data_IF_435343524087
#
_entry.id   IF_435343524087
#
_cell.length_a   1.000
_cell.length_b   1.000
_cell.length_c   1.000
_cell.angle_alpha   90.00
_cell.angle_beta   90.00
_cell.angle_gamma   90.00
#
_symmetry.space_group_name_H-M   'P 1'
#
loop_
_entity.id
_entity.type
_entity.pdbx_description
1 polymer ?
#
# COMPACT_ATOMS: atom_id res chain seq x y z
N UNK A 1 -29.63 11.68 -12.77
CA UNK A 1 -29.77 10.39 -11.49
C UNK A 1 -28.98 10.76 -9.67
N UNK A 2 -27.59 11.04 -9.88
CA UNK A 2 -26.84 11.32 -8.46
C UNK A 2 -27.67 12.17 -7.58
N UNK A 3 -28.74 13.39 -8.25
CA UNK A 3 -29.08 13.77 -6.73
C UNK A 3 -30.14 13.03 -5.83
N UNK A 4 -30.89 12.50 -6.73
CA UNK A 4 -31.77 11.89 -5.73
C UNK A 4 -31.20 10.75 -4.69
N UNK A 5 -30.06 10.06 -4.94
CA UNK A 5 -29.30 9.52 -3.85
C UNK A 5 -29.15 10.50 -2.55
N UNK A 6 -28.50 11.21 -3.16
CA UNK A 6 -28.14 12.35 -1.55
C UNK A 6 -29.30 11.89 -0.58
N UNK A 7 -30.22 12.67 -1.21
CA UNK A 7 -31.36 13.05 -0.64
C UNK A 7 -32.25 11.73 0.42
N UNK A 8 -32.26 10.44 -0.27
CA UNK A 8 -32.49 9.36 0.50
C UNK A 8 -31.74 8.83 1.74
N UNK A 9 -30.20 9.25 1.72
CA UNK A 9 -28.94 9.12 2.50
C UNK A 9 -29.55 10.05 3.64
N UNK A 10 -29.79 11.22 3.33
CA UNK A 10 -30.06 12.57 4.29
C UNK A 10 -31.45 12.46 4.94
N UNK A 11 -31.80 11.47 4.55
CA UNK A 11 -33.50 11.14 5.09
C UNK A 11 -32.94 10.11 6.13
N UNK A 12 -32.60 9.02 6.36
CA UNK A 12 -31.63 7.61 6.23
C UNK A 12 -31.22 8.26 7.78
N UNK A 13 -30.10 9.33 7.73
CA UNK A 13 -29.52 9.57 8.68
C UNK A 13 -30.27 10.38 9.68
N UNK A 14 -31.48 11.06 9.30
CA UNK A 14 -32.63 12.10 9.70
C UNK A 14 -33.25 10.83 10.63
N UNK A 15 -33.56 10.07 9.44
CA UNK A 15 -34.47 9.35 11.12
C UNK A 15 -33.87 8.14 11.88
N UNK A 16 -32.68 7.37 11.74
CA UNK A 16 -31.88 7.08 12.48
C UNK A 16 -31.44 8.01 13.65
N UNK A 17 -30.97 9.05 13.67
CA UNK A 17 -31.41 10.22 14.76
C UNK A 17 -32.58 10.03 15.70
N UNK A 18 -33.75 10.59 14.83
CA UNK A 18 -34.78 10.14 15.26
C UNK A 18 -35.11 9.46 16.15
N UNK A 19 -34.83 8.40 15.64
CA UNK A 19 -35.21 6.78 16.25
C UNK A 19 -33.93 6.37 17.76
N UNK A 20 -32.77 7.14 17.43
CA UNK A 20 -32.16 7.30 18.97
C UNK A 20 -32.18 8.01 20.01
N UNK A 21 -32.88 9.18 19.61
CA UNK A 21 -33.38 9.81 21.27
C UNK A 21 -34.34 9.33 21.83
N UNK A 22 -35.37 9.00 21.45
CA UNK A 22 -36.39 8.24 21.98
C UNK A 22 -36.22 6.91 23.51
N UNK A 23 -34.89 6.68 23.88
CA UNK A 23 -34.35 5.93 24.07
C UNK A 23 -33.59 5.63 25.33
N UNK A 24 -33.10 6.96 25.50
CA UNK A 24 -32.58 7.20 27.02
C UNK A 24 -33.41 7.73 28.39
N UNK A 25 -32.60 7.23 29.48
CA UNK A 25 -33.21 7.47 30.86
C UNK A 25 -32.72 8.97 31.08
N UNK A 26 -33.59 10.02 31.81
CA UNK A 26 -33.26 11.13 32.10
C UNK A 26 -32.29 11.05 33.41
N UNK A 27 -31.26 11.82 33.19
CA UNK A 27 -30.78 13.11 34.37
C UNK A 27 -28.99 13.56 33.95
N UNK A 28 -28.59 13.20 32.92
CA UNK A 28 -27.65 14.10 32.55
C UNK A 28 -27.83 14.75 30.92
N UNK A 29 -27.92 16.08 30.99
CA UNK A 29 -28.26 17.04 29.77
C UNK A 29 -26.96 16.36 28.83
N UNK A 30 -27.12 15.99 27.52
CA UNK A 30 -26.19 15.61 26.98
C UNK A 30 -25.08 16.84 26.37
N UNK A 31 -24.16 16.80 25.88
CA UNK A 31 -22.95 17.77 25.48
C UNK A 31 -23.62 18.67 24.50
N UNK A 32 -23.42 19.87 24.98
CA UNK A 32 -24.20 20.92 23.71
C UNK A 32 -23.35 20.61 22.22
N UNK A 33 -23.64 21.19 21.56
CA UNK A 33 -23.16 21.31 19.86
C UNK A 33 -21.76 21.86 19.92
N UNK A 34 -21.40 23.17 20.83
CA UNK A 34 -20.53 23.82 20.92
C UNK A 34 -19.14 22.87 21.48
N UNK A 35 -20.10 22.36 22.46
CA UNK A 35 -18.73 21.35 23.52
C UNK A 35 -18.42 20.16 22.63
N UNK A 36 -19.28 19.66 22.13
CA UNK A 36 -18.67 18.37 20.77
C UNK A 36 -18.03 18.86 19.88
N UNK A 37 -17.80 20.20 19.17
CA UNK A 37 -16.99 20.95 17.98
C UNK A 37 -16.05 21.39 18.70
N UNK A 38 -16.28 21.75 19.92
CA UNK A 38 -14.87 22.03 20.65
C UNK A 38 -14.19 20.66 21.14
N UNK A 39 -14.64 19.80 21.36
CA UNK A 39 -14.19 18.11 22.10
C UNK A 39 -13.45 17.81 20.43
N UNK A 40 -14.06 17.78 19.09
CA UNK A 40 -13.45 17.69 17.73
C UNK A 40 -12.34 17.83 17.12
N UNK A 41 -11.92 19.75 17.59
CA UNK A 41 -11.03 20.36 17.32
C UNK A 41 -10.21 19.96 18.43
N UNK A 42 -9.97 19.50 19.60
CA UNK A 42 -9.36 19.26 20.85
C UNK A 42 -8.93 20.66 21.05
N UNK A 43 -10.06 21.69 21.14
CA UNK A 43 -10.00 23.09 21.50
C UNK A 43 -10.31 22.67 22.95
N UNK A 44 -10.80 21.89 23.55
CA UNK A 44 -11.52 21.70 25.04
C UNK A 44 -10.38 20.96 25.92
N UNK A 45 -10.23 21.51 26.85
CA UNK A 45 -8.95 21.67 28.18
C UNK A 45 -9.39 21.50 29.25
N UNK A 46 -8.21 20.32 30.26
CA UNK A 46 -8.30 20.71 31.87
C UNK A 46 -9.64 19.56 32.03
N UNK A 47 -10.48 19.69 33.31
CA UNK A 47 -11.47 19.36 33.49
C UNK A 47 -12.63 19.16 32.90
N UNK A 48 -12.85 19.96 32.10
CA UNK A 48 -14.36 20.09 31.11
C UNK A 48 -13.93 19.22 30.46
N UNK A 49 -12.50 18.78 29.14
CA UNK A 49 -12.54 17.47 28.70
C UNK A 49 -12.53 16.53 29.11
N UNK A 50 -11.80 16.17 30.34
CA UNK A 50 -11.54 14.92 30.99
C UNK A 50 -13.60 14.58 30.91
N UNK A 51 -14.41 15.71 32.02
CA UNK A 51 -16.08 15.53 32.05
C UNK A 51 -16.50 15.09 30.27
N UNK A 52 -16.12 15.56 29.39
CA UNK A 52 -16.74 15.58 27.87
C UNK A 52 -16.63 14.06 27.77
N UNK A 53 -15.23 13.52 27.99
CA UNK A 53 -14.21 12.21 27.03
C UNK A 53 -15.65 11.49 28.07
N UNK A 54 -15.65 11.48 29.53
CA UNK A 54 -16.34 10.62 30.41
C UNK A 54 -17.83 10.30 30.02
N UNK A 55 -18.66 11.26 29.54
CA UNK A 55 -20.02 11.54 29.17
C UNK A 55 -20.07 11.03 28.00
N UNK A 56 -18.58 10.96 26.95
CA UNK A 56 -19.04 10.36 25.24
C UNK A 56 -18.89 9.04 25.74
N UNK A 57 -17.95 8.35 26.53
CA UNK A 57 -18.16 7.16 26.70
C UNK A 57 -18.92 6.61 27.63
N UNK A 58 -20.02 7.00 28.01
CA UNK A 58 -21.34 6.52 28.39
C UNK A 58 -22.59 7.27 27.77
N UNK A 59 -22.44 7.89 26.66
CA UNK A 59 -23.84 8.41 25.91
C UNK A 59 -23.53 8.25 24.72
N UNK A 60 -24.19 6.72 24.09
CA UNK A 60 -23.98 6.37 22.95
C UNK A 60 -24.49 7.86 21.56
N UNK A 61 -25.43 8.34 22.24
CA UNK A 61 -25.62 9.83 21.19
C UNK A 61 -24.53 10.95 21.14
N UNK A 62 -24.09 10.63 22.20
CA UNK A 62 -22.87 12.14 22.23
C UNK A 62 -21.87 11.18 21.45
N UNK A 63 -21.41 10.03 21.16
CA UNK A 63 -20.39 9.35 20.73
C UNK A 63 -21.24 9.57 19.35
N UNK A 64 -22.15 9.08 18.84
CA UNK A 64 -21.81 9.16 17.41
C UNK A 64 -22.13 10.64 16.89
N UNK A 65 -22.63 11.60 17.89
CA UNK A 65 -22.70 12.96 17.34
C UNK A 65 -21.38 13.41 17.23
N UNK A 66 -20.17 12.94 18.29
CA UNK A 66 -18.74 13.26 17.99
C UNK A 66 -17.79 12.77 16.56
N UNK A 67 -18.63 11.62 16.49
CA UNK A 67 -18.09 10.53 14.97
C UNK A 67 -18.15 11.60 13.88
N UNK A 68 -19.44 11.93 13.84
CA UNK A 68 -20.26 12.69 12.83
C UNK A 68 -19.38 14.14 12.88
N UNK A 69 -19.43 15.19 13.83
CA UNK A 69 -18.66 16.20 13.72
C UNK A 69 -17.35 16.03 13.62
N UNK A 70 -16.41 15.09 14.39
CA UNK A 70 -14.74 14.52 13.39
C UNK A 70 -14.99 14.56 11.83
N UNK A 71 -15.62 13.78 11.88
CA UNK A 71 -15.88 13.71 9.88
C UNK A 71 -16.27 14.60 9.12
N UNK A 72 -17.16 15.99 9.82
CA UNK A 72 -17.74 16.77 8.89
C UNK A 72 -16.21 18.07 8.96
N UNK A 73 -15.72 18.18 10.14
CA UNK A 73 -14.42 18.62 10.26
C UNK A 73 -13.46 18.60 9.39
N UNK A 74 -13.15 17.43 9.74
CA UNK A 74 -12.00 16.43 8.33
C UNK A 74 -12.09 17.46 6.96
N UNK A 75 -13.36 16.93 6.76
CA UNK A 75 -13.98 17.07 5.04
C UNK A 75 -14.02 19.03 4.85
N UNK A 76 -14.22 19.73 6.13
CA UNK A 76 -14.12 21.43 5.98
C UNK A 76 -12.29 21.91 5.77
N UNK A 77 -11.25 20.82 6.58
CA UNK A 77 -10.14 21.11 6.28
C UNK A 77 -9.57 20.71 5.20
N UNK A 78 -10.56 19.95 4.19
CA UNK A 78 -9.98 19.63 2.92
C UNK A 78 -10.45 20.81 1.89
N UNK A 79 -11.24 21.23 2.00
CA UNK A 79 -11.33 22.76 1.27
C UNK A 79 -10.35 23.54 1.36
N UNK A 80 -9.40 22.85 0.41
CA UNK A 80 -8.29 24.32 0.19
C UNK A 80 -9.39 25.40 0.13
N UNK A 81 -8.69 26.64 0.67
CA UNK A 81 -9.38 27.94 0.71
C UNK A 81 -9.27 28.07 -0.81
N UNK A 82 -10.22 27.95 -1.29
CA UNK A 82 -10.97 28.88 -2.54
C UNK A 82 -10.21 29.73 -2.86
N UNK A 83 -8.99 30.31 -3.82
CA UNK A 83 -8.11 31.15 -3.75
C UNK A 83 -8.73 32.28 -4.03
N UNK A 84 -9.93 32.84 -3.94
CA UNK A 84 -10.32 34.36 -4.49
C UNK A 84 -9.16 35.64 -3.98
N UNK A 85 -7.74 34.85 -4.24
CA UNK A 85 -7.12 36.17 -4.39
C UNK A 85 -6.59 36.12 -6.24
N UNK A 86 -7.04 36.65 -6.75
CA UNK A 86 -6.90 38.12 -7.70
C UNK A 86 -5.72 37.65 -8.27
N UNK A 87 -5.95 37.11 -9.58
CA UNK A 87 -5.65 38.32 -10.95
C UNK A 87 -4.98 39.29 -11.55
N UNK A 88 -3.72 39.36 -10.44
CA UNK A 88 -2.73 40.29 -10.74
C UNK A 88 -1.06 39.37 -11.13
N UNK A 89 -1.00 38.11 -10.77
CA UNK A 89 0.27 37.86 -10.92
C UNK A 89 0.65 37.15 -12.69
N UNK A 90 -0.43 37.69 -13.48
CA UNK A 90 0.03 37.40 -15.40
C UNK A 90 0.39 38.43 -15.61
N UNK A 91 1.02 39.27 -15.04
CA UNK A 91 2.31 40.14 -16.07
C UNK A 91 3.97 40.30 -15.48
N UNK A 92 3.78 39.23 -14.59
CA UNK A 92 5.45 39.29 -14.30
C UNK A 92 6.31 37.87 -15.15
N UNK A 93 5.42 37.41 -15.59
CA UNK A 93 6.40 35.99 -16.72
C UNK A 93 6.88 36.59 -18.06
N UNK A 94 5.94 37.84 -18.53
CA UNK A 94 7.00 38.06 -19.86
C UNK A 94 8.03 38.80 -19.59
N UNK A 95 8.69 39.01 -18.08
CA UNK A 95 9.79 39.90 -17.85
C UNK A 95 10.85 38.94 -17.74
N UNK A 96 10.35 37.88 -17.38
CA UNK A 96 11.47 36.95 -16.72
C UNK A 96 12.45 36.20 -17.97
N UNK A 97 11.59 35.96 -19.18
CA UNK A 97 11.85 35.54 -20.50
C UNK A 97 12.66 36.50 -21.39
N UNK A 98 12.45 38.14 -20.94
CA UNK A 98 12.79 38.98 -21.51
C UNK A 98 14.77 39.05 -21.48
N UNK A 99 14.78 38.53 -19.93
CA UNK A 99 16.36 38.83 -19.29
C UNK A 99 17.20 37.57 -19.49
N UNK A 100 16.20 36.28 -19.62
CA UNK A 100 17.36 35.41 -20.62
C UNK A 100 17.43 35.43 -22.16
N UNK A 101 16.80 35.99 -22.37
CA UNK A 101 17.55 36.62 -24.24
C UNK A 101 18.81 37.56 -24.34
N UNK A 102 18.71 38.70 -23.18
CA UNK A 102 19.37 39.31 -22.94
C UNK A 102 20.67 38.58 -22.89
N UNK A 103 21.67 37.26 -21.59
CA UNK A 103 22.10 36.57 -21.08
C UNK A 103 22.81 35.78 -22.53
N UNK A 104 21.44 35.43 -22.97
CA UNK A 104 22.27 34.34 -24.21
C UNK A 104 22.84 35.20 -25.59
N UNK A 105 21.99 36.52 -25.51
CA UNK A 105 23.29 37.68 -26.41
C UNK A 105 24.51 38.12 -25.83
N UNK A 106 24.62 38.48 -24.54
CA UNK A 106 25.87 38.53 -24.18
C UNK A 106 27.03 37.47 -24.32
N UNK A 107 26.74 35.85 -24.07
CA UNK A 107 27.57 35.06 -23.55
C UNK A 107 28.06 34.95 -25.41
N UNK A 108 26.84 35.23 -26.50
CA UNK A 108 27.08 34.70 -27.78
C UNK A 108 28.08 35.51 -28.48
N UNK A 109 28.38 36.68 -27.89
CA UNK A 109 29.52 37.75 -28.45
C UNK A 109 30.94 37.86 -27.71
N UNK A 110 30.83 36.70 -26.73
CA UNK A 110 31.90 36.79 -26.13
C UNK A 110 32.44 35.58 -26.16
N UNK A 111 32.62 35.20 -27.14
CA UNK A 111 33.46 33.66 -27.61
C UNK A 111 34.08 34.17 -28.72
N UNK A 112 35.68 34.65 -27.83
CA UNK A 112 36.54 34.59 -28.80
C UNK A 112 36.95 33.52 -29.56
N UNK A 113 37.05 33.58 -31.21
CA UNK A 113 37.37 32.36 -32.06
C UNK A 113 38.67 32.04 -31.40
N UNK A 114 38.43 30.49 -31.22
CA UNK A 114 40.09 29.71 -30.78
C UNK A 114 39.56 28.72 -32.19
N UNK A 115 40.98 29.01 -33.35
CA UNK A 115 41.98 28.86 -32.91
C UNK A 115 42.46 27.38 -32.97
N UNK A 116 42.98 26.84 -34.07
CA UNK A 116 43.49 26.04 -34.45
C UNK A 116 44.44 24.50 -33.36
N UNK A 117 43.39 23.97 -32.89
CA UNK A 117 44.29 22.96 -32.27
C UNK A 117 44.45 21.51 -33.67
N UNK A 118 45.55 21.02 -33.34
CA UNK A 118 46.17 19.73 -34.61
C UNK A 118 45.11 18.42 -33.78
N UNK A 119 44.64 17.69 -35.41
CA UNK A 119 44.15 16.00 -34.96
C UNK A 119 45.37 15.25 -34.69
N UNK A 120 45.25 14.48 -33.71
CA UNK A 120 45.68 13.32 -33.34
C UNK A 120 45.96 12.18 -34.76
N UNK A 121 46.27 12.26 -35.49
CA UNK A 121 46.17 10.36 -36.49
C UNK A 121 46.48 9.51 -35.36
N UNK A 122 46.22 8.68 -34.98
CA UNK A 122 46.45 7.29 -34.55
C UNK A 122 45.84 6.29 -35.62
N UNK A 123 46.73 5.36 -36.13
CA UNK A 123 46.63 4.16 -36.98
C UNK A 123 45.63 3.08 -36.18
N UNK A 124 44.92 2.25 -37.32
CA UNK A 124 44.26 1.03 -36.92
C UNK A 124 44.83 -0.28 -36.50
N UNK A 125 44.25 -1.01 -36.14
CA UNK A 125 44.62 -2.31 -35.85
C UNK A 125 43.26 -3.83 -35.77
N UNK A 126 42.43 -3.78 -36.58
CA UNK A 126 41.37 -4.97 -36.42
C UNK A 126 42.17 -5.80 -37.09
N UNK A 127 42.55 -7.22 -36.24
CA UNK A 127 41.57 -8.15 -36.72
C UNK A 127 41.80 -8.67 -34.95
N UNK A 128 40.77 -9.96 -34.57
CA UNK A 128 40.09 -10.91 -35.61
C UNK A 128 39.31 -12.03 -34.65
N UNK A 129 37.59 -12.17 -35.48
CA UNK A 129 37.29 -13.01 -35.10
C UNK A 129 37.19 -14.17 -34.74
N UNK A 130 37.38 -14.70 -33.71
CA UNK A 130 37.57 -16.07 -33.52
C UNK A 130 35.81 -16.92 -33.20
N UNK A 131 35.29 -17.13 -34.34
CA UNK A 131 34.80 -18.54 -34.61
C UNK A 131 35.05 -19.67 -34.38
N UNK A 132 34.81 -19.91 -32.72
CA UNK A 132 34.42 -21.28 -31.78
C UNK A 132 33.80 -21.95 -32.67
N UNK A 133 33.99 -22.87 -33.69
CA UNK A 133 33.07 -24.02 -33.76
C UNK A 133 32.21 -24.55 -33.22
N UNK A 134 31.08 -24.60 -32.29
CA UNK A 134 30.55 -25.41 -31.83
C UNK A 134 30.16 -26.91 -32.34
N UNK A 135 30.99 -28.19 -32.16
CA UNK A 135 30.99 -29.64 -32.40
C UNK A 135 29.75 -29.81 -32.11
N UNK A 136 28.38 -30.55 -32.85
CA UNK A 136 27.58 -30.90 -33.03
C UNK A 136 27.46 -32.08 -31.86
N UNK A 137 26.81 -32.68 -31.11
CA UNK A 137 26.75 -33.54 -30.52
C UNK A 137 25.99 -34.44 -31.16
N UNK A 138 26.30 -36.39 -31.01
CA UNK A 138 25.23 -37.03 -31.62
C UNK A 138 23.95 -37.41 -30.98
N UNK A 139 23.39 -37.63 -32.19
CA UNK A 139 21.72 -37.47 -31.69
C UNK A 139 21.59 -38.47 -30.55
N UNK A 140 20.69 -38.41 -29.64
CA UNK A 140 19.87 -39.12 -29.20
C UNK A 140 18.87 -39.46 -29.47
N UNK A 141 18.14 -40.69 -29.00
CA UNK A 141 16.92 -41.22 -29.78
C UNK A 141 15.60 -40.58 -29.18
N UNK A 142 15.13 -40.24 -30.27
CA UNK A 142 13.47 -39.83 -29.85
C UNK A 142 12.35 -41.10 -28.93
N UNK A 143 12.88 -40.62 -27.79
CA UNK A 143 11.61 -41.09 -26.58
C UNK A 143 10.46 -40.14 -26.83
N UNK A 144 9.58 -41.04 -27.14
CA UNK A 144 8.09 -41.06 -27.02
C UNK A 144 7.29 -39.75 -26.45
N UNK A 145 6.41 -39.27 -26.72
CA UNK A 145 5.19 -38.57 -26.42
C UNK A 145 4.66 -37.96 -25.39
N UNK A 146 5.43 -37.67 -24.31
CA UNK A 146 4.83 -36.54 -22.96
C UNK A 146 3.80 -35.42 -24.00
N UNK A 147 2.90 -35.24 -23.62
CA UNK A 147 1.57 -34.85 -23.98
C UNK A 147 2.31 -33.35 -23.03
N UNK A 148 2.07 -31.78 -23.78
CA UNK A 148 2.33 -30.76 -23.02
C UNK A 148 1.92 -31.02 -21.67
N UNK A 149 2.65 -31.02 -20.37
CA UNK A 149 2.18 -30.82 -19.23
C UNK A 149 1.86 -28.99 -19.22
N UNK A 150 0.32 -28.62 -19.52
CA UNK A 150 -0.01 -27.48 -19.43
C UNK A 150 0.56 -26.74 -17.91
N UNK A 151 2.19 -26.38 -17.83
CA UNK A 151 2.43 -25.61 -17.09
C UNK A 151 1.20 -24.42 -16.51
N UNK A 152 0.09 -24.61 -15.19
CA UNK A 152 -0.28 -23.91 -14.59
C UNK A 152 0.63 -22.34 -14.00
N UNK A 153 0.48 -21.87 -14.19
CA UNK A 153 0.87 -20.56 -13.72
C UNK A 153 0.48 -20.44 -12.33
N UNK A 154 1.51 -20.36 -11.33
CA UNK A 154 1.30 -20.21 -10.12
C UNK A 154 0.38 -19.07 -9.60
N UNK A 155 -0.68 -19.28 -8.41
CA UNK A 155 -0.91 -18.07 -8.04
C UNK A 155 -0.66 -16.68 -7.59
N UNK A 156 -0.91 -15.74 -8.47
CA UNK A 156 0.13 -14.23 -8.05
C UNK A 156 0.52 -14.27 -6.83
N UNK A 157 -0.26 -14.60 -5.45
CA UNK A 157 0.52 -14.30 -4.58
C UNK A 157 1.54 -15.34 -3.94
N UNK A 158 1.48 -16.31 -4.16
CA UNK A 158 3.00 -17.69 -4.36
C UNK A 158 3.38 -17.28 -5.09
N UNK A 159 3.67 -17.10 -5.94
CA UNK A 159 4.82 -15.92 -6.91
C UNK A 159 4.98 -15.00 -6.12
N UNK A 160 4.93 -13.77 -5.84
CA UNK A 160 5.43 -13.09 -4.80
C UNK A 160 6.14 -13.83 -3.43
N UNK A 161 5.70 -14.38 -2.59
CA UNK A 161 5.92 -15.18 -1.84
C UNK A 161 7.30 -16.18 -2.04
N UNK A 162 7.30 -16.85 -3.14
CA UNK A 162 8.53 -17.77 -3.40
C UNK A 162 9.37 -16.83 -3.91
N UNK A 163 9.47 -15.53 -3.99
CA UNK A 163 10.34 -14.43 -4.91
C UNK A 163 11.13 -14.08 -3.62
N UNK A 164 10.64 -13.86 -2.67
CA UNK A 164 11.67 -13.22 -1.17
C UNK A 164 12.49 -14.59 -0.71
N UNK A 165 13.96 -14.00 -0.85
CA UNK A 165 14.72 -14.73 -0.10
C UNK A 165 15.30 -14.65 0.89
N UNK A 166 14.46 -14.92 2.01
CA UNK A 166 14.34 -14.71 3.67
C UNK A 166 15.88 -14.89 4.12
N UNK A 167 16.57 -13.97 4.93
CA UNK A 167 18.10 -14.53 5.44
C UNK A 167 17.64 -15.58 6.64
N UNK A 168 18.69 -16.38 6.68
CA UNK A 168 18.90 -17.59 7.27
C UNK A 168 18.51 -17.46 9.14
N UNK A 169 17.23 -17.70 9.80
CA UNK A 169 17.39 -17.74 11.44
C UNK A 169 18.56 -17.10 12.03
N UNK A 170 17.78 -15.78 12.91
CA UNK A 170 18.25 -14.51 13.52
C UNK A 170 17.99 -13.35 13.06
N UNK A 171 17.71 -12.80 11.73
CA UNK A 171 17.95 -11.70 11.43
C UNK A 171 15.87 -10.87 11.38
N UNK A 172 16.18 -10.27 12.22
CA UNK A 172 14.67 -10.12 12.74
C UNK A 172 14.14 -8.66 11.76
N UNK A 173 13.37 -9.80 11.25
CA UNK A 173 12.67 -8.96 10.39
C UNK A 173 11.08 -8.94 10.72
N UNK A 174 10.75 -7.69 11.12
CA UNK A 174 9.37 -7.22 11.62
C UNK A 174 8.96 -6.68 10.25
N UNK A 175 8.29 -7.14 10.03
CA UNK A 175 6.73 -6.61 9.16
C UNK A 175 5.50 -5.82 9.91
N UNK A 176 5.65 -4.47 11.12
CA UNK A 176 4.81 -4.31 11.71
C UNK A 176 3.13 -4.62 11.12
N UNK A 177 2.46 -5.13 11.49
CA UNK A 177 1.22 -5.50 10.98
C UNK A 177 0.12 -4.84 12.02
N UNK A 178 -0.52 -3.99 11.14
CA UNK A 178 -1.16 -2.63 11.50
C UNK A 178 -2.56 -3.12 12.63
N UNK A 179 -2.21 -2.60 14.02
CA UNK A 179 -3.81 -3.23 14.61
C UNK A 179 -5.12 -2.56 14.29
N UNK A 180 -6.15 -2.97 13.75
CA UNK A 180 -7.26 -2.83 13.21
C UNK A 180 -7.78 -1.53 13.55
N UNK A 181 -7.54 -1.26 14.76
CA UNK A 181 -8.02 0.57 15.06
C UNK A 181 -7.01 1.65 14.79
N UNK A 182 -5.72 0.96 13.78
CA UNK A 182 -5.00 2.33 13.65
C UNK A 182 -5.32 3.23 11.86
N UNK A 183 -6.28 2.32 11.47
CA UNK A 183 -5.92 2.58 10.10
C UNK A 183 -7.12 4.02 9.99
N UNK A 184 -6.29 5.34 10.10
CA UNK A 184 -6.83 6.45 10.34
C UNK A 184 -7.37 6.86 9.29
N UNK A 185 -7.53 6.43 7.98
CA UNK A 185 -8.33 7.12 6.40
C UNK A 185 -9.37 6.81 5.99
N UNK A 186 -10.79 6.92 6.70
CA UNK A 186 -11.31 5.83 6.30
C UNK A 186 -12.10 6.82 4.67
N UNK A 187 -11.29 6.63 3.71
CA UNK A 187 -11.15 6.69 2.32
C UNK A 187 -11.73 5.96 1.27
N UNK A 188 -11.19 4.60 1.73
CA UNK A 188 -11.69 3.42 1.08
C UNK A 188 -12.85 2.38 1.89
N UNK A 189 -13.79 1.90 1.24
CA UNK A 189 -14.56 1.04 2.21
C UNK A 189 -13.81 0.02 2.97
N UNK A 190 -14.48 -0.59 3.83
CA UNK A 190 -13.80 -1.46 4.69
C UNK A 190 -13.49 -2.67 4.05
N UNK A 191 -14.17 -3.10 3.09
CA UNK A 191 -13.74 -4.42 2.61
C UNK A 191 -12.44 -4.50 1.73
N UNK A 192 -11.87 -2.65 0.85
CA UNK A 192 -10.93 -2.82 0.81
C UNK A 192 -9.61 -2.84 1.16
N UNK A 193 -9.98 -2.16 2.30
CA UNK A 193 -9.20 -1.91 3.47
C UNK A 193 -8.39 -3.79 3.84
N UNK A 194 -9.70 -4.04 4.05
CA UNK A 194 -9.31 -5.94 4.89
C UNK A 194 -8.75 -6.31 3.95
N UNK A 195 -9.14 -6.37 2.57
CA UNK A 195 -8.72 -6.81 1.73
C UNK A 195 -6.88 -6.97 1.11
N UNK A 196 -6.36 -5.35 1.36
CA UNK A 196 -5.21 -5.07 1.65
C UNK A 196 -4.12 -5.68 2.37
N UNK A 197 -4.48 -5.60 3.84
CA UNK A 197 -4.43 -6.14 5.05
C UNK A 197 -4.39 -7.62 4.95
N UNK A 198 -5.24 -8.41 4.57
CA UNK A 198 -5.23 -9.83 4.17
C UNK A 198 -3.79 -9.62 3.18
N UNK A 199 -3.76 -9.24 2.09
CA UNK A 199 -2.66 -9.39 1.29
C UNK A 199 -0.83 -9.48 2.40
N UNK A 200 -0.89 -8.68 2.82
CA UNK A 200 0.16 -8.21 3.48
C UNK A 200 0.19 -8.76 4.75
N UNK A 201 -0.50 -9.26 5.33
CA UNK A 201 -0.58 -10.33 6.37
C UNK A 201 -0.15 -11.56 6.16
N UNK A 202 -0.61 -11.82 4.76
CA UNK A 202 -0.08 -13.35 4.03
C UNK A 202 1.00 -13.43 3.81
N UNK A 203 1.69 -12.35 3.42
CA UNK A 203 3.01 -12.36 3.14
C UNK A 203 3.80 -12.23 4.22
N UNK A 204 3.48 -11.24 5.57
CA UNK A 204 4.00 -11.46 6.93
C UNK A 204 4.06 -12.60 7.49
N UNK A 205 2.84 -13.38 7.40
CA UNK A 205 2.87 -14.80 8.12
C UNK A 205 4.41 -15.87 7.40
N UNK A 206 4.28 -15.71 5.84
CA UNK A 206 5.35 -16.57 5.61
C UNK A 206 6.48 -16.11 5.49
N UNK A 207 6.90 -15.16 5.45
CA UNK A 207 8.46 -14.30 6.10
C UNK A 207 8.49 -15.06 7.75
N UNK A 208 7.54 -14.80 8.28
CA UNK A 208 7.78 -15.30 9.81
C UNK A 208 8.15 -16.63 9.69
N UNK A 209 7.28 -17.48 9.20
CA UNK A 209 7.34 -18.98 9.15
C UNK A 209 8.90 -19.29 8.32
N UNK A 210 9.13 -18.83 6.98
CA UNK A 210 10.85 -18.66 6.75
C UNK A 210 11.70 -18.58 7.39
N UNK A 211 11.49 -17.64 8.74
CA UNK A 211 12.43 -16.73 9.75
C UNK A 211 12.44 -18.09 10.99
N UNK A 212 11.64 -19.24 11.32
CA UNK A 212 11.30 -19.97 12.06
C UNK A 212 10.85 -19.17 13.12
N UNK A 213 10.97 -18.19 13.75
CA UNK A 213 10.75 -17.23 14.55
C UNK A 213 9.35 -17.69 14.99
N UNK A 214 9.12 -18.50 15.96
CA UNK A 214 7.77 -18.42 16.54
C UNK A 214 6.88 -17.67 17.13
N UNK A 215 7.42 -16.17 17.81
CA UNK A 215 6.85 -15.14 18.33
C UNK A 215 5.94 -14.07 16.99
N UNK A 216 6.98 -14.35 15.72
CA UNK A 216 6.52 -13.89 14.57
C UNK A 216 5.52 -14.81 13.64
N UNK A 217 5.32 -15.54 13.94
CA UNK A 217 5.11 -17.02 13.11
C UNK A 217 2.68 -16.70 14.17
N UNK A 218 2.92 -16.70 15.45
CA UNK A 218 1.88 -16.72 15.94
C UNK A 218 1.22 -15.40 16.39
N UNK A 219 1.93 -13.90 15.96
CA UNK A 219 2.05 -12.43 15.76
C UNK A 219 1.07 -12.30 14.67
N UNK A 220 1.60 -12.63 13.22
CA UNK A 220 1.08 -13.01 12.13
C UNK A 220 0.15 -13.63 11.50
N UNK A 221 0.04 -14.97 12.34
CA UNK A 221 -0.87 -15.80 12.09
C UNK A 221 -2.71 -15.08 12.84
N UNK A 222 -2.08 -14.31 14.21
CA UNK A 222 -3.25 -13.81 14.82
C UNK A 222 -3.79 -12.85 13.68
N UNK A 223 -2.70 -11.94 13.83
CA UNK A 223 -3.31 -10.72 13.04
C UNK A 223 -4.48 -11.66 11.38
N UNK A 224 -3.50 -12.55 10.87
CA UNK A 224 -4.13 -12.83 9.58
C UNK A 224 -5.85 -13.56 9.88
N UNK A 225 -5.71 -14.18 10.82
CA UNK A 225 -6.63 -14.43 11.56
C UNK A 225 -8.30 -13.55 11.99
N UNK A 226 -7.61 -12.64 12.63
CA UNK A 226 -8.53 -11.02 12.53
C UNK A 226 -9.54 -10.77 11.25
N UNK A 227 -8.14 -10.62 10.34
CA UNK A 227 -8.72 -10.19 9.52
C UNK A 227 -9.80 -10.96 8.25
N UNK A 228 -9.17 -12.79 8.08
CA UNK A 228 -10.32 -13.51 7.79
C UNK A 228 -11.27 -13.67 8.41
N UNK A 229 -11.54 -13.27 9.53
CA UNK A 229 -12.79 -12.98 10.43
C UNK A 229 -13.97 -12.22 10.18
N UNK A 230 -13.08 -10.68 10.05
CA UNK A 230 -13.44 -9.73 9.57
C UNK A 230 -14.35 -9.65 8.11
N UNK A 231 -13.56 -10.93 7.04
CA UNK A 231 -14.51 -10.53 5.58
C UNK A 231 -15.20 -12.21 5.48
N UNK A 232 -14.86 -12.87 6.33
CA UNK A 232 -16.12 -14.34 6.71
C UNK A 232 -17.27 -14.15 6.10
N UNK A 233 -17.74 -12.44 6.81
CA UNK A 233 -19.19 -12.44 6.77
C UNK A 233 -19.60 -11.90 5.62
N UNK A 234 -18.94 -11.77 4.71
CA UNK A 234 -18.88 -11.48 3.49
C UNK A 234 -18.95 -12.33 2.39
N UNK A 235 -18.14 -12.92 3.10
CA UNK A 235 -17.06 -14.06 2.05
C UNK A 235 -17.31 -15.77 3.11
N UNK A 236 -18.09 -16.50 3.11
CA UNK A 236 -17.96 -17.58 3.88
C UNK A 236 -17.13 -18.46 3.56
N UNK A 237 -16.83 -18.79 2.20
CA UNK A 237 -15.43 -19.40 1.40
C UNK A 237 -14.21 -19.32 2.45
N UNK A 238 -14.43 -17.86 3.49
CA UNK A 238 -12.53 -18.10 3.80
C UNK A 238 -12.94 -18.99 5.82
N UNK A 239 -14.04 -19.22 5.72
CA UNK A 239 -14.57 -19.79 7.29
C UNK A 239 -13.73 -21.43 7.38
N UNK A 240 -12.73 -22.25 6.07
CA UNK A 240 -12.31 -23.20 6.48
C UNK A 240 -10.71 -22.46 6.71
N UNK A 241 -10.25 -21.10 5.62
CA UNK A 241 -9.31 -20.45 6.12
C UNK A 241 -9.05 -19.99 8.00
N UNK A 242 -10.48 -19.56 7.74
CA UNK A 242 -10.44 -18.94 9.54
C UNK A 242 -9.61 -20.07 10.39
N UNK A 243 -10.63 -20.90 10.39
CA UNK A 243 -10.05 -22.23 11.61
C UNK A 243 -8.57 -22.83 11.56
N UNK A 244 -8.38 -22.98 9.86
CA UNK A 244 -6.87 -23.11 9.88
C UNK A 244 -5.37 -22.00 10.46
N UNK A 245 -5.96 -20.48 9.95
CA UNK A 245 -4.70 -20.05 11.09
C UNK A 245 -5.11 -19.49 12.31
N UNK A 246 -6.45 -19.63 12.60
CA UNK A 246 -6.54 -20.01 14.24
C UNK A 246 -5.93 -21.25 15.27
N UNK A 247 -5.93 -22.31 14.53
CA UNK A 247 -4.99 -23.50 14.64
C UNK A 247 -3.56 -23.18 14.67
N UNK A 248 -2.98 -22.66 13.61
CA UNK A 248 -1.95 -21.90 13.47
C UNK A 248 -1.05 -20.89 14.52
N UNK A 249 -2.11 -19.77 15.36
CA UNK A 249 -1.83 -18.96 16.02
C UNK A 249 -2.03 -19.49 17.39
N UNK A 250 -2.32 -20.74 17.82
CA UNK A 250 -2.82 -21.71 18.98
C UNK A 250 -1.57 -22.56 19.42
N UNK A 251 -1.24 -22.99 18.09
CA UNK A 251 -0.04 -23.88 18.30
C UNK A 251 1.32 -23.59 17.30
N UNK A 252 2.49 -24.29 18.44
CA UNK A 252 3.86 -23.92 17.52
C UNK A 252 3.78 -24.83 16.15
N UNK A 253 3.87 -24.29 14.85
CA UNK A 253 3.68 -24.87 13.69
C UNK A 253 4.44 -25.49 12.70
N UNK A 254 4.61 -26.44 11.94
CA UNK A 254 6.04 -26.41 11.62
C UNK A 254 5.64 -25.77 9.83
N UNK A 255 6.96 -25.78 9.80
CA UNK A 255 7.05 -24.64 8.18
C UNK A 255 6.15 -25.50 6.67
N UNK A 256 5.67 -26.83 6.74
CA UNK A 256 4.95 -27.08 6.05
C UNK A 256 3.53 -26.71 6.63
N UNK A 257 3.40 -26.64 7.44
CA UNK A 257 1.67 -26.35 7.87
C UNK A 257 1.39 -24.49 7.60
N UNK A 258 2.62 -23.92 7.71
CA UNK A 258 2.27 -22.53 6.99
C UNK A 258 2.20 -22.49 5.79
N UNK A 259 3.25 -23.05 5.16
CA UNK A 259 3.07 -23.03 3.62
C UNK A 259 1.62 -23.94 2.95
N UNK A 260 0.51 -24.63 3.51
CA UNK A 260 0.00 -25.13 3.21
C UNK A 260 -1.20 -23.91 3.16
N UNK A 261 -0.92 -23.38 4.39
CA UNK A 261 -2.17 -22.75 4.55
C UNK A 261 -1.85 -20.64 3.45
N UNK A 262 -0.78 -20.73 3.33
CA UNK A 262 -0.39 -19.82 2.54
C UNK A 262 -1.08 -20.27 0.95
N UNK A 263 -0.69 -21.47 0.57
CA UNK A 263 -0.88 -21.95 -0.93
C UNK A 263 -2.97 -22.03 -0.69
N UNK A 264 -2.91 -22.38 0.47
CA UNK A 264 -4.78 -22.20 0.38
C UNK A 264 -5.04 -20.97 0.56
N UNK A 265 -4.61 -19.82 1.27
CA UNK A 265 -4.75 -18.66 1.34
C UNK A 265 -4.72 -18.20 -0.06
N UNK A 266 -3.71 -18.31 -0.86
CA UNK A 266 -3.68 -17.69 -2.45
C UNK A 266 -4.64 -18.49 -3.16
N UNK A 267 -5.29 -19.90 -3.22
CA UNK A 267 -6.29 -20.73 -4.02
C UNK A 267 -7.28 -20.02 -3.13
N UNK A 268 -7.92 -19.62 -1.78
CA UNK A 268 -9.07 -19.15 -2.01
C UNK A 268 -9.33 -17.62 -2.31
N UNK A 269 -8.61 -16.85 -2.18
CA UNK A 269 -8.16 -15.61 -2.89
C UNK A 269 -8.46 -15.60 -4.36
N UNK A 270 -7.62 -16.37 -4.89
CA UNK A 270 -8.16 -16.60 -6.44
C UNK A 270 -9.18 -17.06 -7.05
N UNK A 271 -10.10 -18.03 -6.30
CA UNK A 271 -11.76 -18.20 -6.30
C UNK A 271 -12.40 -17.15 -6.43
N UNK A 272 -12.24 -16.05 -4.56
CA UNK A 272 -13.06 -15.43 -4.30
C UNK A 272 -13.21 -13.71 -5.51
N UNK A 273 -11.83 -13.43 -5.71
CA UNK A 273 -11.40 -12.06 -6.61
C UNK A 273 -10.55 -12.52 -7.51
N UNK A 274 -10.60 -13.37 -8.84
CA UNK A 274 -9.37 -13.65 -9.40
C UNK A 274 -8.75 -12.09 -10.01
N UNK A 275 -7.80 -12.08 -9.47
CA UNK A 275 -7.06 -10.15 -9.72
C UNK A 275 -7.73 -9.10 -8.94
N UNK A 276 -8.21 -9.66 -7.38
CA UNK A 276 -8.72 -8.44 -6.40
C UNK A 276 -7.21 -7.39 -6.41
N UNK A 277 -7.10 -6.46 -6.75
CA UNK A 277 -5.87 -5.72 -6.69
C UNK A 277 -5.29 -5.03 -5.25
N UNK A 278 -6.25 -5.15 -4.62
CA UNK A 278 -5.96 -4.29 -2.96
C UNK A 278 -5.02 -5.72 -2.10
N UNK A 279 -5.91 -6.90 -1.98
CA UNK A 279 -5.20 -8.02 -2.27
C UNK A 279 -3.33 -8.06 -2.40
N UNK A 280 -3.49 -7.96 -3.87
CA UNK A 280 -2.20 -8.19 -4.49
C UNK A 280 -1.39 -6.64 -4.32
N UNK A 281 -1.81 -5.36 -4.23
CA UNK A 281 -1.41 -4.23 -3.38
C UNK A 281 -0.79 -4.77 -1.80
N UNK A 282 -1.15 -5.57 -1.14
CA UNK A 282 -0.80 -5.22 0.14
C UNK A 282 -0.30 -6.80 0.02
N UNK A 283 0.08 -7.56 -0.84
CA UNK A 283 1.28 -8.65 -0.80
C UNK A 283 2.20 -7.84 -1.75
N UNK A 284 2.27 -7.44 -2.58
CA UNK A 284 3.08 -6.10 -2.85
C UNK A 284 3.87 -5.25 -1.83
N UNK A 285 3.17 -4.65 -1.00
CA UNK A 285 3.32 -4.03 -0.08
C UNK A 285 4.14 -4.29 0.85
N UNK A 286 4.04 -5.43 1.47
CA UNK A 286 4.67 -6.21 2.30
C UNK A 286 5.89 -6.83 2.11
N UNK A 287 6.06 -7.01 0.53
CA UNK A 287 6.91 -7.66 -0.15
C UNK A 287 8.37 -6.39 -0.33
N UNK A 288 7.88 -5.46 -0.89
CA UNK A 288 8.87 -4.41 -1.14
C UNK A 288 9.09 -4.29 0.08
N UNK A 289 8.73 -3.62 1.67
CA UNK A 289 9.34 -3.64 2.87
C UNK A 289 10.38 -5.18 2.89
N UNK A 290 10.00 -6.11 2.71
CA UNK A 290 11.02 -7.25 3.12
C UNK A 290 12.23 -6.96 2.66
N UNK A 291 12.22 -6.53 1.21
CA UNK A 291 13.20 -6.64 0.06
C UNK A 291 14.15 -5.12 0.47
N UNK A 292 13.48 -4.30 0.83
CA UNK A 292 13.81 -2.82 1.58
C UNK A 292 15.00 -3.37 2.58
N UNK A 293 14.49 -4.14 3.80
CA UNK A 293 15.15 -4.10 5.24
C UNK A 293 16.13 -5.05 4.74
N UNK A 294 16.18 -6.12 3.58
CA UNK A 294 17.48 -6.64 3.25
C UNK A 294 18.19 -6.85 2.50
N UNK A 295 18.13 -5.14 2.07
CA UNK A 295 18.91 -4.58 0.96
C UNK A 295 18.86 -5.57 -0.04
N UNK A 296 17.98 -6.09 -1.02
CA UNK A 296 17.75 -7.16 -1.99
C UNK A 296 17.36 -6.85 -3.10
N UNK A 297 17.88 -6.02 -3.67
CA UNK A 297 17.17 -5.39 -5.15
C UNK A 297 17.23 -6.84 -6.24
N UNK A 298 17.17 -8.01 -6.03
CA UNK A 298 16.80 -8.77 -6.98
C UNK A 298 15.30 -9.09 -6.87
N UNK A 299 14.82 -9.46 -5.34
CA UNK A 299 13.56 -9.34 -5.32
C UNK A 299 12.42 -8.32 -6.00
N UNK A 300 12.75 -6.90 -5.94
CA UNK A 300 12.32 -5.71 -6.17
C UNK A 300 12.43 -5.67 -7.99
N UNK A 301 12.76 -7.10 -8.95
CA UNK A 301 12.67 -6.76 -10.42
C UNK A 301 11.30 -8.01 -10.71
N UNK A 302 10.28 -8.76 -10.04
CA UNK A 302 9.44 -9.47 -9.99
C UNK A 302 8.11 -8.72 -11.14
N UNK A 303 7.71 -9.49 -12.34
CA UNK A 303 6.78 -9.29 -13.42
C UNK A 303 5.52 -8.77 -13.17
N UNK A 304 4.62 -9.04 -11.75
CA UNK A 304 3.55 -8.81 -10.93
C UNK A 304 3.76 -7.62 -10.90
N UNK A 305 5.30 -6.56 -10.43
CA UNK A 305 5.12 -5.60 -9.38
C UNK A 305 4.37 -4.56 -10.67
N UNK A 306 4.95 -4.77 -11.92
CA UNK A 306 4.36 -3.93 -13.08
C UNK A 306 2.81 -3.84 -13.48
N UNK A 307 2.58 -5.24 -12.94
CA UNK A 307 1.29 -5.16 -13.09
C UNK A 307 0.34 -4.80 -12.07
N UNK A 308 0.30 -4.89 -10.79
CA UNK A 308 -0.24 -4.13 -9.64
C UNK A 308 -0.11 -2.74 -9.98
N UNK A 309 1.04 -1.84 -10.32
CA UNK A 309 1.02 -0.80 -10.51
C UNK A 309 0.48 -0.23 -11.56
N UNK A 310 0.17 -1.05 -12.81
CA UNK A 310 -0.92 -0.70 -14.04
C UNK A 310 -1.81 -0.84 -13.69
N UNK A 311 -2.38 -1.76 -12.70
CA UNK A 311 -3.55 -1.48 -12.25
C UNK A 311 -4.18 -0.49 -11.11
N UNK A 312 -3.08 -0.40 -10.09
CA UNK A 312 -3.70 0.65 -9.25
C UNK A 312 -3.90 2.20 -9.66
N UNK A 313 -2.81 2.66 -10.94
CA UNK A 313 -2.84 3.77 -11.32
C UNK A 313 -4.72 3.68 -12.07
N UNK A 314 -5.62 2.26 -12.57
CA UNK A 314 -6.59 2.46 -12.88
C UNK A 314 -7.95 2.56 -11.89
N UNK A 315 -7.84 2.46 -10.64
CA UNK A 315 -8.83 1.94 -9.34
C UNK A 315 -8.48 3.46 -8.60
N UNK A 316 -9.70 3.43 -8.07
CA UNK A 316 -9.79 4.40 -6.61
C UNK A 316 -8.90 4.10 -5.50
N UNK A 317 -8.00 4.22 -5.86
CA UNK A 317 -6.77 4.04 -4.30
C UNK A 317 -6.92 4.91 -3.43
N UNK A 318 -6.40 5.04 -2.58
CA UNK A 318 -6.06 6.23 -1.41
C UNK A 318 -5.32 7.12 -2.43
N UNK A 319 -5.34 8.57 -2.19
CA UNK A 319 -5.04 9.42 -2.63
C UNK A 319 -3.77 9.30 -2.29
N UNK A 320 -2.97 9.59 -3.01
CA UNK A 320 -1.16 9.61 -2.98
C UNK A 320 -0.69 7.98 -3.27
N UNK A 321 -1.71 7.09 -3.09
CA UNK A 321 -0.68 5.59 -3.21
C UNK A 321 -0.16 5.32 -4.82
N UNK A 322 -0.88 5.38 -5.64
CA UNK A 322 -0.19 5.33 -6.53
C UNK A 322 1.11 6.49 -7.04
N UNK A 323 1.10 7.49 -6.48
CA UNK A 323 1.96 8.35 -7.22
C UNK A 323 3.62 7.61 -6.24
N UNK A 324 3.45 7.06 -4.55
CA UNK A 324 4.14 6.11 -3.75
C UNK A 324 4.75 5.07 -4.92
N UNK A 325 3.74 4.44 -5.20
CA UNK A 325 4.28 3.39 -6.16
C UNK A 325 5.22 3.76 -7.33
N UNK A 326 4.52 4.38 -7.90
CA UNK A 326 5.40 5.07 -8.87
C UNK A 326 7.02 5.67 -8.56
N UNK A 327 7.11 6.38 -7.53
CA UNK A 327 8.54 6.70 -6.87
C UNK A 327 9.08 5.07 -6.34
N UNK A 328 8.61 4.51 -5.64
CA UNK A 328 8.79 2.65 -5.74
C UNK A 328 9.48 2.47 -6.74
N UNK A 329 8.72 2.39 -7.96
CA UNK A 329 8.88 1.53 -9.32
C UNK A 329 10.36 2.49 -9.81
N UNK A 330 10.77 4.27 -9.61
CA UNK A 330 11.16 4.51 -9.76
C UNK A 330 12.90 4.69 -8.98
N UNK A 331 12.49 4.16 -7.97
CA UNK A 331 14.51 3.81 -7.29
C UNK A 331 14.42 2.40 -7.99
N UNK A 332 13.50 1.31 -8.26
CA UNK A 332 13.79 0.01 -8.47
C UNK A 332 14.80 0.01 -10.05
N UNK A 333 14.19 1.13 -10.84
CA UNK A 333 14.78 1.04 -12.28
C UNK A 333 15.35 1.79 -12.15
N UNK A 334 16.13 2.56 -10.93
CA UNK A 334 17.56 3.16 -11.04
C UNK A 334 18.72 2.33 -9.82
N UNK A 335 19.49 3.15 -10.11
CA UNK A 335 20.78 2.61 -8.99
C UNK A 335 20.44 2.26 -7.59
N UNK A 336 19.91 0.76 -6.64
CA UNK A 336 19.47 1.02 -5.82
C UNK A 336 21.02 0.87 -4.93
N UNK A 337 20.54 2.07 -3.68
CA UNK A 337 21.96 2.23 -3.03
C UNK A 337 21.47 1.82 -1.17
N UNK A 338 21.57 1.93 -0.30
CA UNK A 338 21.04 2.26 1.50
C UNK A 338 19.99 3.51 0.91
N UNK A 339 20.16 4.44 0.81
CA UNK A 339 19.39 5.29 1.04
C UNK A 339 17.51 5.16 0.58
N UNK A 340 18.41 4.15 -1.17
CA UNK A 340 17.10 4.40 -1.78
C UNK A 340 16.23 2.92 -1.08
N UNK A 341 16.60 1.90 -0.10
CA UNK A 341 16.18 0.84 0.49
C UNK A 341 15.19 1.64 1.53
N UNK A 342 16.05 2.58 2.01
CA UNK A 342 15.71 3.23 3.45
C UNK A 342 13.92 3.82 2.48
N UNK A 343 14.27 4.87 1.90
CA UNK A 343 13.09 5.20 1.02
C UNK A 343 11.82 4.67 0.75
N UNK A 344 12.31 3.17 0.04
CA UNK A 344 11.40 2.38 0.02
C UNK A 344 10.33 1.70 1.18
N UNK A 345 11.39 1.20 2.29
CA UNK A 345 10.42 1.02 3.61
C UNK A 345 9.46 2.49 3.62
N UNK A 346 10.23 3.62 3.91
CA UNK A 346 9.31 4.75 4.00
C UNK A 346 7.99 4.65 3.51
N UNK A 347 7.96 4.48 1.67
CA UNK A 347 7.19 4.45 1.12
C UNK A 347 5.87 3.96 0.96
N UNK A 348 6.53 2.18 1.31
CA UNK A 348 5.60 1.38 1.36
C UNK A 348 5.15 1.21 2.97
N UNK A 349 5.47 1.94 4.11
CA UNK A 349 4.60 1.89 5.37
C UNK A 349 3.64 2.86 5.32
N UNK A 350 3.98 4.02 4.60
CA UNK A 350 3.34 5.24 4.28
C UNK A 350 1.72 4.72 3.23
N UNK A 351 2.11 3.96 2.06
CA UNK A 351 1.29 3.48 1.42
C UNK A 351 0.34 2.32 2.68
N UNK A 352 0.78 1.62 3.63
CA UNK A 352 0.20 0.77 4.10
C UNK A 352 -0.62 1.55 5.49
N UNK A 353 -0.01 2.16 6.02
CA UNK A 353 -1.12 3.65 6.74
C UNK A 353 -2.58 4.10 6.18
N UNK A 354 -2.51 4.54 4.57
CA UNK A 354 -3.58 4.58 3.99
C UNK A 354 -4.57 3.83 3.92
N UNK A 355 -4.78 2.51 4.28
CA UNK A 355 -5.38 1.36 4.27
C UNK A 355 -6.00 1.12 5.06
#
# INVERSE_FOLDING_TARGET
>A
MRRHDHKLEELRIARLLAEGVQKLPPNTPCLTDEELDALAAGALQGERREQAVSHVASCDLCRQALIITTRLAAADSCQEPVQLHQKKQSYLVPLALAATVLLAIGIYNFVPKRGDLPLPVVPGSTPQQSQIACKEPPAQPSATGNAPVKQTKPPALLAFANTLVIPKKGSQLELPVPSANQAGFASTGRDEANRFHLGFSTIALYVACKSEDSDSIRKSAASLDERIQQLETAHPELTELHLKAMKLASTPSSLSVCTDLLEQTAACMEKLSPNDIYLLLGAWTASVRVAAQQQNAAQLHHPYLNEVANKVGKLEAPRGVAQKITEILKIIDGPVDEKSYRRMDELADDIQRRF
#
